data_IF_574266229073
#
_entry.id   IF_574266229073
#
_cell.length_a   1.000
_cell.length_b   1.000
_cell.length_c   1.000
_cell.angle_alpha   90.00
_cell.angle_beta   90.00
_cell.angle_gamma   90.00
#
_symmetry.space_group_name_H-M   'P 1'
#
loop_
_entity.id
_entity.type
_entity.pdbx_description
1 polymer ?
#
# COMPACT_ATOMS: atom_id res chain seq x y z
N UNK A 1 12.97 4.42 -3.94
CA UNK A 1 11.72 3.43 -3.57
C UNK A 1 10.92 4.95 -2.46
N UNK A 2 9.67 4.58 -2.41
CA UNK A 2 8.83 5.53 -1.34
C UNK A 2 9.62 5.38 0.29
N UNK A 3 8.86 6.63 0.70
CA UNK A 3 9.42 6.28 2.53
C UNK A 3 8.33 5.88 3.06
N UNK A 4 8.78 5.60 4.01
CA UNK A 4 8.07 4.31 4.91
C UNK A 4 6.60 5.07 5.37
N UNK A 5 5.54 4.40 5.21
CA UNK A 5 4.48 4.43 5.64
C UNK A 5 3.05 4.03 4.40
N UNK A 6 2.16 4.53 4.42
CA UNK A 6 0.77 4.03 3.86
C UNK A 6 0.50 4.37 2.46
N UNK A 7 0.59 3.65 1.46
CA UNK A 7 -0.10 4.35 0.23
C UNK A 7 -0.86 4.03 -0.66
N UNK A 8 -1.50 4.73 -1.51
CA UNK A 8 -2.30 3.59 -2.56
C UNK A 8 -1.57 3.05 -3.83
N UNK A 9 -2.24 1.72 -3.38
CA UNK A 9 -1.26 1.14 -4.51
C UNK A 9 -2.37 0.40 -5.55
N UNK A 10 -1.92 -0.16 -6.62
CA UNK A 10 -2.24 -0.72 -7.83
C UNK A 10 -1.38 -2.07 -7.69
N UNK A 11 -2.71 -3.14 -7.25
CA UNK A 11 -1.54 -4.52 -7.14
C UNK A 11 -2.09 -5.15 -8.34
N UNK A 12 -1.15 -6.40 -8.52
CA UNK A 12 -1.43 -7.74 -9.16
C UNK A 12 -2.36 -8.33 -8.99
N UNK A 13 -3.74 -8.72 -9.53
CA UNK A 13 -4.48 -9.57 -9.33
C UNK A 13 -4.54 -10.66 -9.30
N UNK A 14 -3.83 -11.15 -10.05
CA UNK A 14 -3.46 -12.74 -10.39
C UNK A 14 -2.71 -12.87 -8.80
N UNK A 15 -1.52 -12.06 -8.57
CA UNK A 15 -0.58 -12.53 -7.08
C UNK A 15 -1.86 -12.67 -6.06
N UNK A 16 -2.96 -11.38 -5.96
CA UNK A 16 -3.30 -11.43 -4.87
C UNK A 16 -4.88 -13.03 -4.68
N UNK A 17 -4.95 -13.72 -6.07
CA UNK A 17 -5.55 -13.94 -5.83
C UNK A 17 -6.89 -13.75 -6.53
N UNK A 18 -7.25 -12.17 -6.99
CA UNK A 18 -7.75 -12.10 -7.62
C UNK A 18 -8.14 -11.94 -8.84
N UNK A 19 -9.09 -12.16 -10.11
CA UNK A 19 -9.37 -11.90 -11.20
C UNK A 19 -8.84 -10.99 -12.30
N UNK A 20 -8.51 -9.66 -11.40
CA UNK A 20 -8.17 -8.34 -12.48
C UNK A 20 -7.39 -7.78 -11.17
N UNK A 21 -6.33 -6.84 -11.75
CA UNK A 21 -5.81 -5.79 -10.94
C UNK A 21 -6.98 -5.00 -10.29
N UNK A 22 -6.43 -4.33 -9.10
CA UNK A 22 -7.05 -3.62 -8.24
C UNK A 22 -6.06 -2.56 -7.36
N UNK A 23 -6.89 -1.44 -7.24
CA UNK A 23 -6.30 -0.64 -5.93
C UNK A 23 -7.19 -0.28 -4.82
N UNK A 24 -6.03 -0.20 -4.09
CA UNK A 24 -5.87 -0.37 -2.42
C UNK A 24 -4.64 0.04 -1.78
N UNK A 25 -4.89 -0.03 -0.35
CA UNK A 25 -3.86 0.50 0.16
C UNK A 25 -2.82 -0.35 0.40
N UNK A 26 -1.81 0.21 0.77
CA UNK A 26 -0.48 -1.01 0.99
C UNK A 26 0.96 -0.15 1.83
N UNK A 27 1.02 -0.74 3.21
CA UNK A 27 2.00 -0.15 3.80
C UNK A 27 3.58 -0.31 2.95
N UNK A 28 4.45 0.26 2.82
CA UNK A 28 6.10 0.67 2.63
C UNK A 28 6.83 0.57 3.86
N UNK A 29 7.41 -0.30 4.15
CA UNK A 29 8.81 -0.18 5.18
C UNK A 29 9.69 -0.74 5.41
N UNK A 30 11.27 -0.14 5.89
CA UNK A 30 12.62 -1.31 5.35
C UNK A 30 12.64 -1.05 4.52
N UNK A 31 12.28 -0.38 3.12
CA UNK A 31 12.68 -0.83 1.66
C UNK A 31 11.75 -1.93 1.05
N UNK A 32 10.49 -2.33 2.02
CA UNK A 32 9.47 -3.05 1.60
C UNK A 32 8.53 -3.55 1.48
N UNK A 33 7.43 -3.78 0.40
CA UNK A 33 5.74 -3.42 0.63
C UNK A 33 5.33 -4.97 1.69
N UNK A 34 4.21 -4.28 2.11
CA UNK A 34 3.64 -5.41 3.35
C UNK A 34 3.20 -6.23 2.48
N UNK A 35 2.79 -6.35 1.31
CA UNK A 35 2.81 -7.29 -0.19
C UNK A 35 3.56 -7.39 -1.12
N UNK A 36 4.91 -7.68 -0.49
CA UNK A 36 5.98 -8.18 -1.51
C UNK A 36 5.76 -8.67 -2.96
N UNK A 37 6.16 -8.18 -4.00
CA UNK A 37 6.21 -8.27 -5.07
C UNK A 37 4.62 -8.29 -5.97
N UNK A 38 3.93 -7.76 -5.42
CA UNK A 38 2.36 -7.58 -5.65
C UNK A 38 1.75 -6.09 -5.87
N UNK A 39 2.98 -5.41 -5.42
CA UNK A 39 2.69 -3.60 -6.27
C UNK A 39 3.02 -3.39 -7.34
N UNK A 40 2.47 -2.72 -8.64
CA UNK A 40 2.78 -2.53 -9.64
C UNK A 40 3.09 -0.82 -9.77
N UNK A 41 2.33 -0.18 -9.10
CA UNK A 41 1.91 1.48 -9.18
C UNK A 41 1.80 1.39 -8.12
N UNK A 42 2.33 2.81 -7.53
CA UNK A 42 1.95 3.40 -6.36
C UNK A 42 1.84 4.96 -6.21
N UNK A 43 1.28 5.75 -5.12
CA UNK A 43 1.30 7.08 -4.82
C UNK A 43 0.87 7.29 -3.73
N UNK A 44 1.17 8.58 -3.16
CA UNK A 44 0.95 8.88 -1.62
C UNK A 44 -0.60 8.77 -1.61
N UNK A 45 -1.30 8.59 -0.63
CA UNK A 45 -2.74 8.89 0.25
C UNK A 45 -3.10 10.32 -0.26
N UNK A 46 -4.36 10.57 -0.93
CA UNK A 46 -5.01 12.22 -1.41
C UNK A 46 -4.93 12.82 -0.48
N UNK A 47 -4.76 14.10 -0.07
CA UNK A 47 -4.88 14.99 0.83
C UNK A 47 -6.84 15.19 0.99
N UNK A 48 -7.58 15.11 1.95
CA UNK A 48 -6.77 15.25 2.96
C UNK A 48 -6.92 14.21 4.17
N UNK A 49 -6.53 13.01 3.30
CA UNK A 49 -5.97 11.86 4.25
C UNK A 49 -4.61 12.01 5.67
N UNK A 50 -5.77 12.04 6.76
CA UNK A 50 -4.42 11.84 8.11
C UNK A 50 -3.65 10.59 8.26
N UNK A 51 -2.76 10.09 8.08
CA UNK A 51 -2.74 8.71 9.44
C UNK A 51 -2.86 9.07 10.49
N UNK A 52 -3.75 8.19 11.25
CA UNK A 52 -4.01 7.87 12.79
C UNK A 52 -2.54 7.80 13.37
N UNK A 53 -2.17 8.93 14.12
CA UNK A 53 -0.70 8.49 14.98
C UNK A 53 -1.00 7.40 16.07
N UNK A 54 -2.33 7.04 16.34
CA UNK A 54 -2.68 6.14 17.25
C UNK A 54 -3.14 5.09 17.18
N UNK A 55 -2.59 4.30 15.55
CA UNK A 55 -2.79 3.22 15.15
C UNK A 55 -2.05 1.73 15.60
N UNK A 56 -1.20 2.35 16.66
CA UNK A 56 -0.41 0.98 17.11
C UNK A 56 -0.59 0.77 18.47
N UNK A 57 -1.59 0.85 18.74
CA UNK A 57 -2.50 0.46 20.11
C UNK A 57 -3.98 0.14 20.07
N UNK A 58 -3.90 -1.41 19.51
CA UNK A 58 -4.91 -2.39 19.67
C UNK A 58 -4.42 -3.44 19.13
#
# INVERSE_FOLDING_TARGET
MPEDGTYLATMDGELCGQAEAFTGMCGFENGKWDEDGMVIAWMPLPEPYKENENAEES
#
